data_IF_289008859695
#
_entry.id   IF_289008859695
#
_cell.length_a   1.000
_cell.length_b   1.000
_cell.length_c   1.000
_cell.angle_alpha   90.00
_cell.angle_beta   90.00
_cell.angle_gamma   90.00
#
_symmetry.space_group_name_H-M   'P 1'
#
loop_
_entity.id
_entity.type
_entity.pdbx_description
1 polymer ?
#
# COMPACT_ATOMS: atom_id res chain seq x y z
N UNK A 1 -24.31 -13.42 -13.03
CA UNK A 1 -23.12 -12.61 -12.83
C UNK A 1 -22.65 -12.58 -11.19
N UNK A 2 -23.16 -12.74 -9.97
CA UNK A 2 -22.76 -12.52 -8.67
C UNK A 2 -21.53 -13.78 -8.32
N UNK A 3 -22.32 -14.76 -8.40
CA UNK A 3 -21.90 -16.55 -8.42
C UNK A 3 -20.15 -16.73 -9.37
N UNK A 4 -19.88 -15.55 -10.25
CA UNK A 4 -18.69 -15.32 -10.56
C UNK A 4 -17.55 -14.58 -10.17
N UNK A 5 -18.50 -13.37 -9.61
CA UNK A 5 -17.46 -12.56 -8.83
C UNK A 5 -17.12 -13.03 -7.48
N UNK A 6 -17.89 -13.99 -6.83
CA UNK A 6 -17.13 -14.63 -5.38
C UNK A 6 -16.59 -15.27 -5.42
N UNK A 7 -16.59 -16.40 -7.29
CA UNK A 7 -15.39 -17.21 -7.01
C UNK A 7 -14.13 -16.87 -7.26
N UNK A 8 -14.43 -15.68 -8.09
CA UNK A 8 -12.88 -14.97 -8.36
C UNK A 8 -12.46 -13.92 -7.72
N UNK A 9 -13.18 -13.63 -6.26
CA UNK A 9 -12.74 -12.83 -4.75
C UNK A 9 -12.27 -14.05 -4.06
N UNK A 10 -12.80 -15.41 -4.07
CA UNK A 10 -12.13 -16.52 -3.12
C UNK A 10 -10.92 -17.23 -3.94
N UNK A 11 -10.50 -16.96 -5.28
CA UNK A 11 -9.14 -17.40 -5.77
C UNK A 11 -8.50 -16.51 -5.70
N UNK A 12 -8.53 -14.75 -5.50
CA UNK A 12 -7.55 -13.80 -5.36
C UNK A 12 -6.77 -14.22 -3.75
N UNK A 13 -8.60 -14.19 -2.87
CA UNK A 13 -7.71 -14.12 -1.75
C UNK A 13 -7.06 -15.83 -1.27
N UNK A 14 -7.01 -16.91 -1.95
CA UNK A 14 -6.49 -18.28 -1.98
C UNK A 14 -4.88 -17.62 -2.05
N UNK A 15 -4.74 -17.50 -3.41
CA UNK A 15 -3.16 -16.90 -4.31
C UNK A 15 -2.67 -16.02 -3.03
N UNK A 16 -3.09 -14.61 -2.81
CA UNK A 16 -2.18 -13.92 -2.00
C UNK A 16 -2.05 -14.34 -0.61
N UNK A 17 -2.73 -15.30 0.39
CA UNK A 17 -2.39 -16.00 1.20
C UNK A 17 -1.76 -17.27 1.48
N UNK A 18 -1.18 -17.15 0.34
CA UNK A 18 -0.15 -18.74 -0.13
C UNK A 18 1.40 -17.29 -0.41
N UNK A 19 1.30 -16.50 -0.30
CA UNK A 19 2.56 -15.79 -0.86
C UNK A 19 3.10 -14.95 0.50
N UNK A 20 2.32 -14.30 1.68
CA UNK A 20 2.74 -13.51 2.39
C UNK A 20 2.89 -14.68 3.79
N UNK A 21 3.99 -15.48 4.08
CA UNK A 21 4.29 -15.50 5.34
C UNK A 21 5.87 -14.95 5.09
N UNK A 22 5.78 -14.07 6.92
CA UNK A 22 6.63 -13.66 7.59
C UNK A 22 6.92 -12.32 7.07
N UNK A 23 6.77 -10.69 7.36
CA UNK A 23 6.95 -10.15 7.13
C UNK A 23 7.61 -9.05 8.54
N UNK A 24 8.65 -8.50 9.01
CA UNK A 24 9.53 -8.01 9.67
C UNK A 24 9.41 -6.72 9.09
N UNK A 25 8.61 -5.74 9.48
CA UNK A 25 8.99 -4.65 9.09
C UNK A 25 9.31 -3.51 10.50
N UNK A 26 10.36 -3.03 10.52
CA UNK A 26 11.14 -2.00 11.68
C UNK A 26 9.74 -0.91 11.81
N UNK A 27 9.07 -1.08 13.52
CA UNK A 27 8.24 -0.15 13.68
C UNK A 27 9.03 1.16 14.20
N UNK A 28 9.63 1.58 13.57
CA UNK A 28 10.25 2.93 14.62
C UNK A 28 9.46 4.13 13.35
N UNK A 29 9.36 4.92 13.89
CA UNK A 29 8.70 6.20 13.41
C UNK A 29 10.31 7.13 13.28
N UNK A 30 9.72 8.29 12.64
CA UNK A 30 11.02 9.17 12.31
C UNK A 30 11.86 10.06 13.77
N UNK A 31 12.36 9.83 14.41
CA UNK A 31 12.95 10.30 15.36
C UNK A 31 12.30 11.72 15.43
N UNK A 32 11.83 12.25 17.04
CA UNK A 32 11.74 13.73 17.57
C UNK A 32 12.94 14.15 17.50
N UNK A 33 13.64 14.70 16.27
CA UNK A 33 14.51 15.67 16.56
C UNK A 33 13.72 17.03 16.60
N UNK A 34 13.86 18.15 17.56
CA UNK A 34 13.65 19.50 17.32
C UNK A 34 14.48 20.08 16.26
N UNK A 35 14.22 20.33 14.97
CA UNK A 35 14.26 21.57 14.67
C UNK A 35 12.61 22.25 13.63
N UNK A 36 12.84 23.07 14.15
CA UNK A 36 11.11 23.79 13.53
C UNK A 36 11.73 24.66 12.21
N UNK A 37 11.39 23.27 11.50
CA UNK A 37 11.26 23.60 9.69
C UNK A 37 10.26 24.61 9.45
N UNK A 38 10.65 26.29 9.17
CA UNK A 38 9.76 26.96 8.54
C UNK A 38 8.73 26.45 7.19
N UNK A 39 7.35 26.88 7.99
CA UNK A 39 6.35 26.38 6.38
C UNK A 39 6.53 25.81 5.14
N UNK A 40 6.85 24.84 4.81
CA UNK A 40 7.24 24.23 3.86
C UNK A 40 6.61 22.75 3.56
N UNK A 41 5.39 23.30 2.60
CA UNK A 41 4.31 22.34 2.04
C UNK A 41 5.17 21.21 1.43
N UNK A 42 5.01 20.47 2.13
CA UNK A 42 5.58 18.50 1.39
C UNK A 42 5.20 17.97 0.37
N UNK A 43 5.88 17.46 -0.17
CA UNK A 43 5.21 16.92 -1.41
C UNK A 43 4.48 15.57 -0.55
N UNK A 44 3.67 14.98 -1.44
CA UNK A 44 3.12 13.59 -0.87
C UNK A 44 3.57 12.82 -2.13
N UNK A 45 4.06 11.62 -2.06
CA UNK A 45 4.18 10.52 -3.73
C UNK A 45 3.78 9.40 -3.40
N UNK A 46 3.13 9.16 -4.07
CA UNK A 46 2.93 7.67 -4.36
C UNK A 46 3.79 6.56 -5.14
N UNK A 47 4.27 5.52 -4.43
CA UNK A 47 5.26 4.66 -5.42
C UNK A 47 4.27 3.70 -6.03
N UNK A 48 4.50 3.07 -7.26
CA UNK A 48 3.47 1.58 -7.30
C UNK A 48 4.75 1.04 -8.37
N UNK A 49 4.15 -0.56 -7.38
CA UNK A 49 4.76 -1.16 -8.13
C UNK A 49 3.88 -2.27 -8.75
N UNK A 50 3.92 -3.00 -9.59
CA UNK A 50 3.76 -4.45 -10.33
C UNK A 50 3.83 -5.73 -9.30
N UNK A 51 2.58 -6.38 -9.27
CA UNK A 51 2.54 -7.69 -8.76
C UNK A 51 2.87 -8.85 -8.96
N UNK A 52 4.53 -8.92 -9.63
CA UNK A 52 5.09 -10.01 -10.32
C UNK A 52 5.75 -10.65 -8.94
N UNK A 53 5.28 -11.57 -8.68
CA UNK A 53 6.36 -12.57 -8.12
C UNK A 53 6.26 -14.03 -7.73
N UNK A 54 6.95 -14.50 -9.18
CA UNK A 54 7.42 -16.12 -8.79
C UNK A 54 7.86 -16.20 -10.06
N UNK A 55 9.29 -16.76 -9.31
CA UNK A 55 10.30 -17.60 -10.30
C UNK A 55 9.76 -19.06 -11.14
N UNK A 56 8.21 -18.96 -11.04
CA UNK A 56 7.66 -19.88 -12.40
C UNK A 56 6.87 -19.17 -12.91
N UNK A 57 7.23 -19.47 -14.87
CA UNK A 57 6.72 -18.92 -16.03
C UNK A 57 4.98 -18.88 -15.68
N UNK A 58 4.90 -20.11 -15.27
CA UNK A 58 3.24 -20.46 -14.98
C UNK A 58 2.17 -19.94 -13.96
N UNK A 59 3.33 -19.42 -13.07
CA UNK A 59 2.39 -18.36 -11.62
C UNK A 59 2.29 -16.90 -12.64
N UNK A 60 3.43 -16.42 -13.03
CA UNK A 60 3.57 -15.11 -14.01
C UNK A 60 2.07 -14.63 -14.61
N UNK A 61 1.64 -16.11 -15.46
CA UNK A 61 0.27 -16.26 -16.56
C UNK A 61 -0.55 -16.29 -15.50
N UNK A 62 -0.70 -16.41 -14.82
CA UNK A 62 -1.63 -16.69 -13.88
C UNK A 62 -2.59 -15.49 -13.31
N UNK A 63 -0.94 -14.67 -12.78
CA UNK A 63 -1.21 -13.51 -11.90
C UNK A 63 -1.43 -12.26 -13.14
N UNK A 64 -1.18 -12.20 -14.20
CA UNK A 64 -0.87 -11.74 -15.46
C UNK A 64 -2.88 -11.76 -16.41
N UNK A 65 -3.27 -12.94 -15.91
CA UNK A 65 -4.92 -13.07 -16.66
C UNK A 65 -5.40 -12.05 -15.24
N UNK A 66 -5.37 -13.03 -13.95
CA UNK A 66 -6.21 -11.81 -13.00
C UNK A 66 -6.13 -10.30 -13.14
N UNK A 67 -4.83 -9.33 -13.49
CA UNK A 67 -4.67 -8.32 -14.07
C UNK A 67 -5.45 -8.43 -14.69
N UNK A 68 -6.05 -8.72 -15.63
CA UNK A 68 -6.86 -8.51 -17.05
C UNK A 68 -8.18 -8.85 -16.48
N UNK A 69 -8.01 -9.90 -15.40
CA UNK A 69 -10.24 -10.12 -15.05
C UNK A 69 -10.29 -9.23 -13.83
N UNK A 70 -9.39 -8.57 -12.92
CA UNK A 70 -9.96 -7.52 -11.93
C UNK A 70 -10.41 -6.11 -12.60
N UNK A 71 -9.26 -5.61 -13.50
CA UNK A 71 -9.46 -4.30 -14.65
C UNK A 71 -10.59 -4.25 -15.29
N UNK A 72 -11.09 -5.95 -16.04
CA UNK A 72 -12.53 -5.99 -16.99
C UNK A 72 -13.64 -6.52 -15.82
N UNK A 73 -13.77 -7.47 -15.15
CA UNK A 73 -14.59 -7.25 -13.91
C UNK A 73 -15.12 -6.87 -12.69
N UNK A 74 -14.56 -6.20 -12.47
CA UNK A 74 -14.20 -5.53 -11.11
C UNK A 74 -14.57 -4.04 -11.17
N UNK A 75 -13.96 -2.92 -12.60
CA UNK A 75 -13.62 -1.86 -12.52
C UNK A 75 -12.57 -1.32 -11.57
N UNK A 76 -11.80 -2.35 -10.73
CA UNK A 76 -10.76 -1.95 -10.11
C UNK A 76 -9.69 -2.26 -11.13
N UNK A 77 -8.89 -0.71 -11.39
CA UNK A 77 -7.91 -1.00 -12.12
C UNK A 77 -6.71 -1.94 -11.35
N UNK A 78 -5.99 -2.46 -12.44
CA UNK A 78 -5.25 -3.60 -12.36
C UNK A 78 -4.33 -3.94 -10.80
N UNK A 79 -4.00 -4.87 -10.38
CA UNK A 79 -3.55 -5.21 -8.90
C UNK A 79 -2.37 -4.54 -9.19
N UNK A 80 -1.91 -3.22 -8.96
CA UNK A 80 -0.61 -3.46 -8.10
C UNK A 80 -0.64 -2.73 -7.02
N UNK A 81 0.27 -2.93 -5.82
CA UNK A 81 1.09 -2.13 -4.77
C UNK A 81 1.40 -0.92 -4.63
N UNK A 82 0.63 -0.27 -3.95
CA UNK A 82 1.34 1.05 -3.60
C UNK A 82 1.44 1.25 -2.11
N UNK A 83 2.45 2.54 -2.09
CA UNK A 83 2.86 3.03 -0.80
C UNK A 83 3.10 4.47 -1.12
N UNK A 84 2.82 5.08 0.00
CA UNK A 84 3.03 6.96 0.54
C UNK A 84 4.29 7.06 1.02
N UNK A 85 4.85 7.92 0.24
CA UNK A 85 6.24 8.57 0.87
C UNK A 85 5.78 10.36 1.19
N UNK A 86 6.22 10.63 2.58
CA UNK A 86 5.85 12.08 2.86
C UNK A 86 6.76 12.85 2.72
N UNK A 87 7.81 12.77 4.03
CA UNK A 87 9.22 12.69 5.03
C UNK A 87 10.06 11.89 4.74
N UNK A 88 11.54 12.37 4.47
CA UNK A 88 12.43 11.32 4.61
C UNK A 88 12.35 10.71 3.23
N UNK A 89 12.73 9.40 3.82
CA UNK A 89 13.36 8.17 2.47
C UNK A 89 12.19 7.61 2.62
N UNK A 90 11.65 7.39 3.49
CA UNK A 90 10.50 5.99 3.83
C UNK A 90 9.54 6.01 3.03
N UNK A 91 8.57 4.92 2.57
CA UNK A 91 7.67 4.88 1.92
C UNK A 91 6.43 3.98 2.99
N UNK A 92 5.18 4.48 3.10
CA UNK A 92 4.40 3.57 4.06
C UNK A 92 3.20 2.85 3.33
N UNK A 93 3.24 1.58 3.65
CA UNK A 93 2.34 0.49 3.09
C UNK A 93 1.66 -0.29 4.16
N UNK A 94 0.25 -1.19 3.60
CA UNK A 94 -0.18 -1.83 4.64
C UNK A 94 -0.27 -3.42 3.66
N UNK A 95 0.03 -4.56 4.84
CA UNK A 95 0.11 -6.05 4.45
C UNK A 95 -0.55 -6.75 4.97
N UNK A 96 -0.93 -8.07 4.78
CA UNK A 96 -0.54 -8.95 5.88
C UNK A 96 0.51 -9.28 6.84
N UNK A 97 -0.15 -9.15 8.57
CA UNK A 97 0.97 -9.97 9.51
C UNK A 97 0.02 -10.88 10.11
N UNK A 98 0.04 -11.95 10.70
CA UNK A 98 -0.25 -12.67 11.74
C UNK A 98 -0.70 -11.91 12.92
N UNK A 99 0.22 -11.12 13.89
CA UNK A 99 -0.41 -10.16 14.74
C UNK A 99 0.21 -8.86 14.73
N UNK A 100 -0.19 -8.19 15.45
CA UNK A 100 0.02 -6.44 15.31
C UNK A 100 -0.39 -5.83 14.04
N UNK A 101 0.45 -4.56 13.96
CA UNK A 101 0.14 -3.60 12.48
C UNK A 101 0.84 -4.21 11.20
N UNK A 102 -0.38 -4.00 10.08
CA UNK A 102 -0.29 -4.76 9.52
C UNK A 102 0.17 -3.40 8.28
N UNK A 103 0.63 -2.51 8.73
CA UNK A 103 0.97 -1.32 8.64
C UNK A 103 2.86 -1.38 8.40
N UNK A 104 3.36 -0.83 7.38
CA UNK A 104 4.81 -1.08 7.34
C UNK A 104 5.32 0.03 6.78
N UNK A 105 6.89 0.41 6.81
CA UNK A 105 7.51 1.01 5.97
C UNK A 105 8.64 0.28 5.22
N UNK A 106 9.45 0.68 4.14
CA UNK A 106 10.78 0.62 3.87
C UNK A 106 11.11 1.60 2.60
N UNK A 107 12.50 1.70 2.42
CA UNK A 107 13.02 2.48 1.35
C UNK A 107 11.87 2.69 0.55
N UNK A 108 12.26 4.02 -0.22
CA UNK A 108 11.04 4.48 -1.57
C UNK A 108 12.12 3.76 -2.67
N UNK A 109 11.22 2.86 -3.47
CA UNK A 109 11.22 2.66 -4.22
C UNK A 109 12.19 1.19 -3.89
N UNK A 110 11.77 0.72 -3.06
CA UNK A 110 12.88 -0.68 -2.43
C UNK A 110 12.05 -1.65 -1.88
N UNK A 111 10.90 -1.86 -2.27
CA UNK A 111 10.11 -2.94 -2.06
C UNK A 111 10.04 -4.70 -2.39
N UNK A 112 11.12 -5.13 -1.96
CA UNK A 112 11.89 -6.58 -2.65
C UNK A 112 10.87 -7.65 -2.96
N UNK A 113 9.71 -7.11 -2.28
CA UNK A 113 8.52 -8.25 -2.46
C UNK A 113 7.59 -7.51 -4.38
N UNK A 114 8.36 -6.84 -4.86
CA UNK A 114 7.19 -6.02 -5.76
C UNK A 114 8.18 -5.68 -7.21
N UNK A 115 8.03 -5.66 -8.18
CA UNK A 115 8.57 -4.56 -9.06
C UNK A 115 8.07 -2.79 -9.31
N UNK A 116 8.89 -1.86 -9.08
CA UNK A 116 9.15 -0.65 -9.29
C UNK A 116 8.50 -0.49 -10.54
N UNK A 117 7.48 0.19 -10.54
CA UNK A 117 6.92 0.99 -12.04
C UNK A 117 7.01 2.69 -12.07
N UNK A 118 7.05 2.76 -11.72
CA UNK A 118 6.39 4.53 -11.27
C UNK A 118 6.61 5.59 -9.89
N UNK A 119 6.23 6.34 -9.56
CA UNK A 119 6.12 7.91 -8.75
C UNK A 119 5.26 8.32 -9.06
N UNK A 120 3.86 8.68 -8.41
CA UNK A 120 2.73 9.74 -8.71
C UNK A 120 2.82 10.56 -7.42
N UNK A 121 2.99 12.00 -8.16
CA UNK A 121 2.82 12.92 -7.20
C UNK A 121 1.58 13.26 -6.95
N UNK A 122 0.89 13.30 -5.52
CA UNK A 122 -0.43 13.08 -5.17
C UNK A 122 -0.58 14.67 -4.76
N UNK A 123 0.33 15.68 -4.41
CA UNK A 123 -0.05 17.31 -4.36
C UNK A 123 0.49 17.52 -3.09
N UNK A 124 0.42 18.47 -2.55
CA UNK A 124 1.69 18.82 -1.36
C UNK A 124 0.39 18.72 0.26
N UNK A 125 0.77 18.49 1.30
CA UNK A 125 0.60 18.72 2.50
C UNK A 125 1.18 19.67 3.73
N UNK A 126 0.25 20.42 3.97
CA UNK A 126 0.44 21.24 5.08
C UNK A 126 0.89 20.33 6.39
N UNK A 127 0.93 19.31 6.46
CA UNK A 127 0.84 18.52 7.85
C UNK A 127 2.66 19.04 8.17
N UNK A 128 3.08 19.25 9.52
CA UNK A 128 4.26 18.49 9.82
C UNK A 128 4.70 17.41 10.14
N UNK A 129 6.08 17.37 10.07
CA UNK A 129 6.25 15.64 10.59
C UNK A 129 5.88 15.29 11.81
N UNK A 130 5.56 16.29 13.18
CA UNK A 130 5.26 15.33 13.84
C UNK A 130 3.40 15.54 14.00
N UNK A 131 2.51 16.12 12.96
CA UNK A 131 1.18 15.48 12.83
C UNK A 131 1.18 14.22 11.83
N UNK A 132 2.24 13.98 10.75
CA UNK A 132 2.42 12.80 9.98
C UNK A 132 2.20 11.72 10.88
N UNK A 133 3.61 12.21 11.88
CA UNK A 133 4.06 10.78 12.80
C UNK A 133 2.57 10.35 13.97
N UNK A 134 1.70 11.91 14.27
CA UNK A 134 0.44 11.48 14.83
C UNK A 134 -0.54 10.15 13.76
N UNK A 135 -0.49 10.82 12.48
CA UNK A 135 -1.94 10.00 11.78
C UNK A 135 -1.18 8.87 11.34
N UNK A 136 -0.06 8.77 11.22
CA UNK A 136 0.73 7.17 11.03
C UNK A 136 0.51 6.32 12.61
N UNK A 137 0.37 6.71 13.80
CA UNK A 137 0.40 6.55 14.73
C UNK A 137 -1.36 5.88 15.15
N UNK A 138 -2.45 6.68 14.07
CA UNK A 138 -3.68 6.38 14.78
C UNK A 138 -3.83 4.80 13.85
N UNK A 139 -2.78 5.21 12.14
CA UNK A 139 -3.27 4.34 11.17
C UNK A 139 -2.73 3.49 11.93
N UNK A 140 -1.59 2.87 11.80
CA UNK A 140 -0.82 1.84 12.75
C UNK A 140 -1.53 1.15 13.83
N UNK A 141 -2.51 1.82 14.53
CA UNK A 141 -3.17 1.07 15.47
C UNK A 141 -4.76 0.61 14.62
N UNK A 142 -5.33 1.39 13.86
CA UNK A 142 -6.83 0.56 13.18
C UNK A 142 -6.75 -0.31 12.18
N UNK A 143 -5.37 -0.38 11.69
CA UNK A 143 -4.76 -1.37 10.60
C UNK A 143 -3.79 -2.36 10.61
N UNK A 144 -4.76 -3.38 11.74
CA UNK A 144 -4.12 -4.99 11.82
C UNK A 144 -3.99 -5.91 10.82
N UNK A 145 -2.16 -6.32 10.96
CA UNK A 145 -2.32 -7.17 9.92
C UNK A 145 -3.15 -8.02 9.52
N UNK A 146 -3.99 -8.64 10.78
CA UNK A 146 -5.13 -9.91 10.19
C UNK A 146 -6.06 -9.20 9.47
N UNK A 147 -6.38 -7.96 10.01
CA UNK A 147 -7.36 -7.35 8.72
C UNK A 147 -7.70 -7.13 7.12
N UNK A 148 -6.04 -7.29 6.78
CA UNK A 148 -5.34 -7.31 5.53
C UNK A 148 -6.61 -8.48 4.77
N UNK A 149 -7.17 -7.75 3.53
CA UNK A 149 -8.11 -8.38 2.54
C UNK A 149 -7.82 -7.66 1.35
N UNK A 150 -7.11 -8.57 0.28
CA UNK A 150 -6.62 -8.38 -1.26
C UNK A 150 -7.74 -7.30 -1.77
N UNK A 151 -9.06 -7.66 -1.62
CA UNK A 151 -9.94 -6.50 -2.07
C UNK A 151 -10.75 -5.64 -1.50
N UNK A 152 -11.30 -6.01 -0.26
CA UNK A 152 -11.83 -4.84 0.31
C UNK A 152 -11.14 -4.26 1.47
N UNK A 153 -9.85 -4.24 1.89
CA UNK A 153 -8.87 -3.78 2.87
C UNK A 153 -7.66 -4.17 2.87
N UNK A 154 -6.80 -3.64 1.32
CA UNK A 154 -5.43 -3.67 1.01
C UNK A 154 -4.41 -2.42 0.81
N UNK A 155 -3.65 -2.92 0.51
CA UNK A 155 -2.13 -1.46 0.24
C UNK A 155 -2.99 -0.61 -0.18
N UNK A 156 -3.95 -0.13 -1.17
CA UNK A 156 -4.37 0.86 -2.11
C UNK A 156 -5.29 1.65 -1.31
N UNK A 157 -5.94 0.98 -0.39
CA UNK A 157 -7.10 1.33 0.71
C UNK A 157 -6.74 2.03 1.58
N UNK A 158 -5.23 1.47 2.30
CA UNK A 158 -4.73 2.16 3.45
C UNK A 158 -3.63 3.43 2.90
N UNK A 159 -3.25 3.30 1.62
CA UNK A 159 -3.03 4.87 1.18
C UNK A 159 -3.84 6.02 0.61
N UNK A 160 -5.32 5.25 0.38
CA UNK A 160 -6.51 6.43 0.32
C UNK A 160 -6.56 7.15 1.65
N UNK A 161 -6.91 6.05 2.95
CA UNK A 161 -6.92 6.78 3.95
C UNK A 161 -5.90 7.39 4.45
N UNK A 162 -4.81 7.09 4.04
CA UNK A 162 -3.74 8.09 4.57
C UNK A 162 -3.47 9.56 3.79
N UNK A 163 -3.83 9.01 2.38
CA UNK A 163 -4.11 10.78 1.84
C UNK A 163 -5.43 11.38 2.05
N UNK A 164 -6.17 10.93 2.26
CA UNK A 164 -7.51 11.40 2.90
C UNK A 164 -6.86 12.33 3.79
N UNK A 165 -6.45 12.03 5.16
CA UNK A 165 -5.41 11.98 6.05
C UNK A 165 -4.32 13.58 6.19
N UNK A 166 -3.95 13.45 5.01
CA UNK A 166 -3.19 14.12 4.71
C UNK A 166 -3.36 15.55 3.72
N UNK A 167 -4.91 15.26 3.57
CA UNK A 167 -5.21 16.25 2.88
C UNK A 167 -4.97 16.24 1.14
N UNK A 168 -4.44 14.88 0.58
CA UNK A 168 -4.04 15.36 -0.77
C UNK A 168 -4.94 14.30 -1.59
N UNK A 169 -4.47 14.30 -3.24
CA UNK A 169 -5.84 13.53 -3.90
C UNK A 169 -5.62 12.00 -3.12
N UNK A 170 -6.38 11.11 -3.86
CA UNK A 170 -6.20 9.55 -3.80
C UNK A 170 -5.55 9.03 -5.00
N UNK A 171 -5.48 8.18 -4.82
CA UNK A 171 -4.80 7.32 -5.97
C UNK A 171 -5.46 7.09 -7.44
N UNK A 172 -5.07 7.51 -8.34
CA UNK A 172 -5.70 7.79 -9.60
C UNK A 172 -5.72 6.09 -10.18
N UNK A 173 -7.02 5.82 -10.89
CA UNK A 173 -7.80 4.98 -11.27
C UNK A 173 -8.59 3.85 -10.50
N UNK A 174 -9.69 4.97 -9.42
CA UNK A 174 -10.85 4.40 -9.44
C UNK A 174 -11.49 4.72 -10.05
#
# INVERSE_FOLDING_TARGET
MEGFRLRMASLVRRLFKREKREREGDERLWPEKGEETRERMQEVVAHVYDVTNSPSEKTNNTVSRINCICKDCVGLGGIFHSAIQVYGTHEWSFGYRERGSGVFHCSQGQNQFYTYRQSIVLGETHCSQSEVNKILRELIRAWTGDSYDPLSKNCNHFCDAFCEKLGVRKLPGK
#
